data_IF_062555771572
#
_entry.id   IF_062555771572
#
_cell.length_a   1.000
_cell.length_b   1.000
_cell.length_c   1.000
_cell.angle_alpha   90.00
_cell.angle_beta   90.00
_cell.angle_gamma   90.00
#
_symmetry.space_group_name_H-M   'P 1'
#
loop_
_entity.id
_entity.type
_entity.pdbx_description
1 polymer ?
#
# COMPACT_ATOMS: atom_id res chain seq x y z
N UNK A 1 -9.11 20.43 -1.71
CA UNK A 1 -7.57 20.91 -1.23
C UNK A 1 -7.03 21.88 -2.74
N UNK A 2 -6.53 22.62 -2.44
CA UNK A 2 -5.38 23.62 -3.45
C UNK A 2 -4.46 22.67 -3.97
N UNK A 3 -3.69 23.33 -5.23
CA UNK A 3 -2.48 22.61 -5.25
C UNK A 3 -1.20 22.93 -4.39
N UNK A 4 -1.23 23.45 -3.86
CA UNK A 4 -1.05 24.20 -2.68
C UNK A 4 -0.39 24.10 -1.66
N UNK A 5 -1.65 23.60 -1.27
CA UNK A 5 -1.85 22.85 0.34
C UNK A 5 -1.11 21.44 -0.20
N UNK A 6 -1.60 20.71 -1.30
CA UNK A 6 -1.09 19.17 -1.54
C UNK A 6 0.73 19.68 -1.71
N UNK A 7 1.31 20.75 -1.94
CA UNK A 7 2.86 20.52 -2.26
C UNK A 7 3.20 20.56 -0.87
N UNK A 8 2.85 21.56 -0.20
CA UNK A 8 3.26 22.14 1.23
C UNK A 8 3.36 20.38 2.04
N UNK A 9 2.45 19.85 1.64
CA UNK A 9 2.04 18.75 3.46
C UNK A 9 3.00 17.52 2.58
N UNK A 10 3.40 17.82 0.97
CA UNK A 10 4.60 16.11 0.65
C UNK A 10 6.21 17.12 1.23
N UNK A 11 6.06 18.03 0.82
CA UNK A 11 6.89 18.89 0.83
C UNK A 11 7.78 18.61 2.79
N UNK A 12 6.66 18.84 3.20
CA UNK A 12 6.45 18.53 4.75
C UNK A 12 7.29 17.64 4.72
N UNK A 13 6.44 16.45 4.53
CA UNK A 13 6.40 14.84 5.07
C UNK A 13 7.97 14.20 4.27
N UNK A 14 8.65 14.55 2.94
CA UNK A 14 9.69 14.25 2.61
C UNK A 14 10.98 15.28 3.44
N UNK A 15 10.55 16.77 4.12
CA UNK A 15 11.85 16.86 4.71
C UNK A 15 11.61 16.59 6.36
N UNK A 16 10.83 15.70 7.06
CA UNK A 16 10.55 15.17 8.00
C UNK A 16 11.51 13.75 8.04
N UNK A 17 10.97 12.69 6.60
CA UNK A 17 11.97 11.73 6.35
C UNK A 17 13.29 11.91 5.80
N UNK A 18 13.46 13.54 5.19
CA UNK A 18 15.06 13.77 4.76
C UNK A 18 16.01 13.89 6.36
N UNK A 19 15.24 14.06 7.66
CA UNK A 19 15.91 14.38 9.00
C UNK A 19 15.57 13.15 9.70
N UNK A 20 14.81 12.32 9.76
CA UNK A 20 15.34 10.90 9.86
C UNK A 20 16.16 9.93 9.94
N UNK A 21 16.63 9.50 11.23
CA UNK A 21 17.47 8.57 11.52
C UNK A 21 17.63 7.18 11.45
N UNK A 22 17.76 6.47 10.60
CA UNK A 22 17.59 5.03 10.95
C UNK A 22 18.76 4.28 11.21
N UNK A 23 20.30 5.10 11.79
CA UNK A 23 20.86 4.95 12.79
C UNK A 23 20.59 4.02 14.09
N UNK A 24 20.66 2.64 14.42
CA UNK A 24 20.56 2.15 15.64
C UNK A 24 19.09 1.41 15.45
N UNK A 25 18.16 1.30 14.41
CA UNK A 25 16.77 0.88 14.39
C UNK A 25 17.42 -0.85 13.79
N UNK A 26 16.40 -1.48 14.27
CA UNK A 26 16.37 -3.16 14.04
C UNK A 26 15.25 -2.86 12.60
N UNK A 27 15.46 -3.92 11.89
CA UNK A 27 14.68 -3.91 10.20
C UNK A 27 13.40 -3.81 10.82
N UNK A 28 12.53 -4.98 11.74
CA UNK A 28 11.34 -4.28 12.00
C UNK A 28 11.11 -2.89 12.30
N UNK A 29 11.84 -2.14 13.05
CA UNK A 29 11.25 -0.92 13.28
C UNK A 29 11.68 0.09 12.02
N UNK A 30 12.69 -0.37 11.42
CA UNK A 30 12.83 0.47 9.53
C UNK A 30 11.52 0.14 9.14
N UNK A 31 10.84 -0.73 9.06
CA UNK A 31 9.85 -1.42 8.52
C UNK A 31 8.65 -0.68 8.54
N UNK A 32 8.40 -0.34 9.96
CA UNK A 32 7.42 -0.25 10.54
C UNK A 32 7.68 1.54 10.35
N UNK A 33 8.22 1.98 10.40
CA UNK A 33 8.73 3.14 9.76
C UNK A 33 8.46 3.96 8.67
N UNK A 34 9.18 3.38 7.45
CA UNK A 34 8.76 3.09 5.95
C UNK A 34 7.63 2.96 5.57
N UNK A 35 6.57 1.85 6.09
CA UNK A 35 5.17 1.71 5.51
C UNK A 35 4.54 2.87 6.00
N UNK A 36 4.45 3.78 7.26
CA UNK A 36 4.09 4.79 7.83
C UNK A 36 4.02 5.79 6.78
N UNK A 37 5.56 6.16 6.62
CA UNK A 37 5.74 7.35 5.40
C UNK A 37 5.53 7.08 4.04
N UNK A 38 5.43 5.93 3.42
CA UNK A 38 4.60 5.74 2.28
C UNK A 38 3.53 5.91 2.46
N UNK A 39 2.72 5.30 3.42
CA UNK A 39 1.10 5.63 3.44
C UNK A 39 1.12 6.95 3.87
N UNK A 40 1.29 7.93 4.32
CA UNK A 40 1.28 9.40 4.51
C UNK A 40 1.58 10.28 2.72
N UNK A 41 2.65 9.65 2.16
CA UNK A 41 2.91 10.14 0.69
C UNK A 41 1.84 9.67 0.18
N UNK A 42 1.60 8.58 0.31
CA UNK A 42 0.02 8.16 -0.79
C UNK A 42 -1.31 8.60 0.09
N UNK A 43 -1.68 8.98 1.15
CA UNK A 43 -2.73 10.14 1.77
C UNK A 43 -2.69 11.37 1.01
N UNK A 44 -2.09 11.96 0.54
CA UNK A 44 -1.73 13.72 0.30
C UNK A 44 -2.14 13.17 -1.64
N UNK A 45 -2.58 12.12 -1.73
CA UNK A 45 -3.28 12.06 -3.39
C UNK A 45 -2.22 13.46 -4.36
N UNK A 46 -1.59 13.45 -4.36
CA UNK A 46 -1.22 14.54 -5.00
C UNK A 46 -1.22 14.74 -6.50
N UNK A 47 -1.74 13.84 -7.09
CA UNK A 47 -2.14 13.51 -8.54
C UNK A 47 -3.36 13.53 -8.70
N UNK A 48 -4.37 13.64 -9.28
CA UNK A 48 -5.91 13.34 -9.89
C UNK A 48 -5.52 12.12 -10.18
N UNK A 49 -4.73 10.99 -10.82
CA UNK A 49 -4.94 9.60 -11.18
C UNK A 49 -3.26 9.04 -10.98
N UNK A 50 -3.55 7.62 -10.69
CA UNK A 50 -2.47 7.04 -10.88
C UNK A 50 -1.47 7.08 -9.17
N UNK A 51 -2.01 7.72 -7.88
CA UNK A 51 -1.32 7.98 -7.28
C UNK A 51 -0.80 6.96 -6.71
N UNK A 52 -1.33 5.06 -6.59
CA UNK A 52 -0.71 3.95 -6.02
C UNK A 52 0.43 3.83 -7.02
N UNK A 53 0.44 3.86 -8.07
CA UNK A 53 1.45 3.73 -9.04
C UNK A 53 2.89 4.42 -8.97
N UNK A 54 2.42 5.67 -8.76
CA UNK A 54 3.22 6.22 -8.25
C UNK A 54 4.00 6.39 -7.09
N UNK A 55 3.44 5.81 -6.03
CA UNK A 55 3.97 5.90 -5.05
C UNK A 55 4.31 4.60 -4.81
N UNK A 56 4.13 3.51 -5.37
CA UNK A 56 5.08 2.15 -5.86
C UNK A 56 6.57 2.35 -6.48
N UNK A 57 6.41 3.32 -7.80
CA UNK A 57 7.60 3.73 -7.93
C UNK A 57 8.67 4.76 -7.12
N UNK A 58 7.95 5.46 -6.57
CA UNK A 58 8.24 6.12 -5.39
C UNK A 58 9.19 5.35 -4.71
N UNK A 59 8.39 4.29 -4.20
CA UNK A 59 8.55 3.49 -2.87
C UNK A 59 10.35 2.83 -3.57
N UNK A 60 10.05 2.06 -4.56
CA UNK A 60 11.35 1.28 -4.61
C UNK A 60 12.76 2.27 -5.19
N UNK A 61 12.24 3.55 -5.87
CA UNK A 61 13.19 4.80 -5.96
C UNK A 61 13.82 4.81 -4.28
N UNK A 62 12.85 5.15 -3.88
CA UNK A 62 13.32 5.93 -2.27
C UNK A 62 14.43 4.40 -1.63
N UNK A 63 13.55 3.27 -1.57
CA UNK A 63 14.45 1.86 -1.06
C UNK A 63 15.39 1.63 -1.47
N UNK A 64 15.74 1.82 -2.37
CA UNK A 64 17.20 1.81 -3.31
C UNK A 64 18.02 2.79 -2.71
N UNK A 65 17.52 3.79 -2.75
CA UNK A 65 18.39 4.67 -2.18
C UNK A 65 18.58 4.87 -0.66
N UNK A 66 18.72 4.04 -0.48
CA UNK A 66 18.55 3.74 1.27
C UNK A 66 19.45 2.36 1.56
N UNK A 67 19.70 1.53 0.02
CA UNK A 67 20.13 0.71 0.49
C UNK A 67 19.72 -0.52 0.24
N UNK A 68 18.03 -0.84 0.07
CA UNK A 68 17.25 -2.09 -0.08
C UNK A 68 17.48 -2.71 -1.67
N UNK A 69 17.70 -3.64 -1.82
CA UNK A 69 17.57 -4.24 -3.05
C UNK A 69 15.84 -4.68 -3.56
N UNK A 70 15.36 -3.81 -3.95
CA UNK A 70 13.92 -3.97 -4.14
C UNK A 70 14.17 -3.71 -5.93
N UNK A 71 12.63 -4.80 -6.30
CA UNK A 71 12.32 -4.40 -7.88
C UNK A 71 10.73 -4.41 -7.71
N UNK A 72 9.74 -4.43 -8.95
CA UNK A 72 8.99 -4.35 -9.13
C UNK A 72 8.43 -5.78 -9.23
N UNK A 73 8.87 -6.80 -8.73
CA UNK A 73 7.72 -7.94 -8.75
C UNK A 73 7.06 -8.35 -8.04
N UNK A 74 6.93 -7.78 -7.09
CA UNK A 74 5.90 -8.08 -5.59
C UNK A 74 4.72 -7.00 -6.02
N UNK A 75 5.39 -5.90 -6.32
CA UNK A 75 4.12 -5.06 -6.49
C UNK A 75 2.80 -5.34 -7.82
N UNK A 76 4.17 -5.93 -8.96
CA UNK A 76 2.87 -5.89 -10.10
C UNK A 76 2.10 -7.31 -9.71
N UNK A 77 3.25 -8.44 -9.03
CA UNK A 77 2.60 -9.79 -8.61
C UNK A 77 0.91 -9.08 -7.37
N UNK A 78 1.20 -7.80 -6.74
CA UNK A 78 0.21 -7.99 -5.53
C UNK A 78 -0.57 -6.52 -5.75
N UNK A 79 -0.49 -5.86 -6.96
CA UNK A 79 -0.79 -4.40 -7.42
C UNK A 79 -2.08 -3.71 -6.35
N UNK A 80 -3.10 -5.03 -6.21
CA UNK A 80 -4.58 -4.62 -5.67
C UNK A 80 -4.28 -4.63 -4.14
N UNK A 81 -3.28 -5.76 -3.35
CA UNK A 81 -3.10 -5.84 -2.19
C UNK A 81 -2.50 -4.69 -1.82
N UNK A 82 -1.46 -4.25 -2.07
CA UNK A 82 -0.83 -2.72 -1.86
C UNK A 82 -1.62 -1.59 -1.90
N UNK A 83 -2.12 -1.12 -3.37
CA UNK A 83 -3.41 -0.30 -3.14
C UNK A 83 -4.61 -0.72 -1.77
N UNK A 84 -5.26 -1.95 -1.83
CA UNK A 84 -6.30 -1.89 -0.82
C UNK A 84 -5.49 -1.75 1.22
N UNK A 85 -4.46 -2.37 0.80
CA UNK A 85 -3.29 -1.99 2.30
C UNK A 85 -3.34 -0.49 2.27
N UNK A 86 -2.99 0.17 1.59
CA UNK A 86 -3.18 1.81 1.75
C UNK A 86 -4.27 2.10 2.27
N UNK A 87 -5.36 1.92 1.50
CA UNK A 87 -6.86 2.31 1.85
C UNK A 87 -7.07 2.20 3.46
N UNK A 88 -6.63 0.78 3.74
CA UNK A 88 -6.62 0.16 5.41
C UNK A 88 -5.86 1.04 6.33
N UNK A 89 -4.56 0.84 5.48
CA UNK A 89 -3.97 2.10 6.70
C UNK A 89 -4.58 3.56 7.08
N UNK A 90 -5.40 4.12 6.36
CA UNK A 90 -5.52 5.73 6.33
C UNK A 90 -7.27 5.33 6.65
N UNK A 91 -8.14 4.28 6.00
CA UNK A 91 -9.37 4.53 6.26
C UNK A 91 -9.62 4.32 7.80
N UNK A 92 -11.15 5.47 8.13
CA UNK A 92 -11.57 4.97 9.20
C UNK A 92 -13.15 5.46 9.35
N UNK A 93 -13.74 5.11 9.97
CA UNK A 93 -15.16 4.98 9.98
C UNK A 93 -15.85 4.76 11.41
N UNK A 94 -15.66 6.21 11.62
CA UNK A 94 -16.38 6.08 13.42
C UNK A 94 -17.97 5.26 13.44
N UNK A 95 -18.46 5.41 12.57
CA UNK A 95 -20.37 5.32 12.78
C UNK A 95 -19.79 3.50 12.39
N UNK A 96 -19.45 2.96 11.77
CA UNK A 96 -18.91 1.26 11.60
C UNK A 96 -18.35 0.43 12.72
N UNK A 97 -17.27 1.40 13.51
CA UNK A 97 -16.41 1.04 14.41
C UNK A 97 -15.01 1.00 13.35
N UNK A 98 -14.78 1.62 12.26
CA UNK A 98 -13.47 1.15 11.58
C UNK A 98 -12.48 1.72 11.80
N UNK A 99 -11.25 1.68 12.65
CA UNK A 99 -10.09 1.94 12.94
C UNK A 99 -9.10 2.30 11.54
N UNK A 100 -7.68 2.61 11.46
CA UNK A 100 -7.00 2.69 10.42
C UNK A 100 -5.81 1.55 10.84
N UNK A 101 -6.16 0.48 10.23
CA UNK A 101 -5.30 -0.88 10.33
C UNK A 101 -3.49 -0.86 9.59
N UNK A 102 -2.55 -0.84 10.25
CA UNK A 102 -1.29 -1.01 8.61
C UNK A 102 -0.93 -1.90 9.14
N UNK A 103 -1.21 -3.27 9.58
CA UNK A 103 -1.11 -4.32 10.23
C UNK A 103 -0.80 -5.09 8.21
N UNK A 104 -1.79 -4.95 7.42
CA UNK A 104 -1.37 -5.47 5.60
C UNK A 104 -0.30 -4.47 5.16
N UNK A 105 -0.26 -3.69 5.33
CA UNK A 105 0.62 -2.72 4.54
C UNK A 105 1.91 -3.38 5.20
N UNK A 106 2.25 -3.31 6.20
CA UNK A 106 3.93 -3.69 7.04
C UNK A 106 4.15 -5.37 6.54
N UNK A 107 2.62 -5.94 6.64
CA UNK A 107 2.81 -7.30 5.67
C UNK A 107 3.55 -7.32 4.49
N UNK A 108 3.04 -6.60 3.78
CA UNK A 108 3.73 -6.21 2.22
C UNK A 108 5.25 -5.70 2.35
N UNK A 109 5.60 -5.11 2.95
CA UNK A 109 6.86 -4.25 3.40
C UNK A 109 7.99 -5.79 4.04
N UNK A 110 7.36 -5.90 4.83
CA UNK A 110 8.13 -7.28 5.72
C UNK A 110 8.27 -8.65 4.34
N UNK A 111 7.52 -8.95 3.52
CA UNK A 111 8.21 -9.45 2.45
C UNK A 111 8.69 -9.06 1.17
N UNK A 112 8.85 -7.26 0.60
CA UNK A 112 9.47 -6.29 0.08
C UNK A 112 11.15 -6.52 0.36
N UNK A 113 11.41 -6.36 1.54
CA UNK A 113 12.13 -5.83 2.17
C UNK A 113 13.49 -6.81 3.32
N UNK A 114 12.33 -8.10 3.26
CA UNK A 114 12.88 -8.52 4.02
C UNK A 114 13.03 -10.26 3.85
N UNK A 115 12.39 -10.39 2.91
CA UNK A 115 12.19 -11.59 1.75
C UNK A 115 11.38 -12.38 2.59
N UNK A 116 10.84 -11.61 3.32
CA UNK A 116 9.20 -12.98 4.46
C UNK A 116 8.01 -13.46 3.09
N UNK A 117 7.44 -14.38 3.73
CA UNK A 117 6.92 -14.82 2.73
C UNK A 117 4.81 -14.71 3.70
N UNK A 118 4.70 -13.75 3.80
CA UNK A 118 3.52 -13.29 4.46
C UNK A 118 2.25 -13.32 3.39
N UNK A 119 1.07 -13.66 3.64
CA UNK A 119 0.05 -14.28 2.96
C UNK A 119 -0.29 -12.88 2.56
N UNK A 120 -0.47 -12.33 1.35
CA UNK A 120 -0.81 -11.02 0.65
C UNK A 120 -2.19 -11.55 0.37
N UNK A 121 -3.44 -11.44 0.97
CA UNK A 121 -4.95 -11.80 0.20
C UNK A 121 -5.81 -10.97 0.71
N UNK A 122 -6.36 -10.44 -0.42
CA UNK A 122 -7.12 -8.87 -0.76
C UNK A 122 -8.37 -9.08 -0.01
N UNK A 123 -8.97 -10.86 0.23
CA UNK A 123 -10.24 -10.89 1.20
C UNK A 123 -10.44 -10.42 2.35
N UNK A 124 -8.84 -10.43 3.01
CA UNK A 124 -8.82 -9.73 4.49
C UNK A 124 -8.64 -8.23 4.84
N UNK A 125 -8.63 -7.86 3.85
CA UNK A 125 -8.83 -6.27 3.35
C UNK A 125 -10.40 -5.86 2.90
N UNK A 126 -11.67 -6.25 3.20
CA UNK A 126 -12.33 -5.75 2.62
C UNK A 126 -13.41 -5.43 3.11
N UNK A 127 -13.79 -4.35 3.81
CA UNK A 127 -14.10 -3.62 4.82
C UNK A 127 -15.63 -3.26 4.82
N UNK A 128 -16.35 -3.37 3.32
CA UNK A 128 -17.88 -2.75 3.01
C UNK A 128 -17.82 -4.13 1.92
N UNK A 129 -17.91 -5.32 1.92
CA UNK A 129 -18.21 -5.80 1.18
C UNK A 129 -19.78 -6.15 1.17
N UNK A 130 -20.57 -6.10 -0.13
CA UNK A 130 -21.80 -6.23 -0.05
C UNK A 130 -22.21 -7.70 0.71
N UNK A 131 -23.42 -7.89 1.12
CA UNK A 131 -23.95 -9.22 2.09
C UNK A 131 -23.89 -10.11 0.93
N UNK A 132 -23.88 -10.02 -0.28
CA UNK A 132 -23.75 -11.16 -1.39
C UNK A 132 -22.29 -11.05 -1.32
N UNK A 133 -21.68 -10.35 -1.38
CA UNK A 133 -20.12 -10.69 -1.64
C UNK A 133 -19.50 -11.56 -0.16
N UNK A 134 -19.49 -11.16 1.43
CA UNK A 134 -19.18 -12.09 2.46
C UNK A 134 -19.87 -13.40 2.18
N UNK A 135 -21.20 -14.14 1.67
CA UNK A 135 -21.42 -15.12 1.44
C UNK A 135 -21.45 -16.08 0.54
N UNK A 136 -20.33 -15.36 -0.71
CA UNK A 136 -19.73 -15.91 -1.87
C UNK A 136 -18.02 -16.75 -0.68
N UNK A 137 -18.16 -15.63 0.07
CA UNK A 137 -16.49 -16.10 0.41
C UNK A 137 -16.38 -16.93 1.75
N UNK A 138 -17.26 -17.93 1.95
CA UNK A 138 -17.16 -19.18 2.81
C UNK A 138 -16.04 -19.81 2.46
N UNK A 139 -15.44 -20.60 3.46
CA UNK A 139 -14.05 -20.68 2.91
C UNK A 139 -14.36 -22.11 2.45
N UNK A 140 -15.36 -23.08 2.84
CA UNK A 140 -16.43 -24.32 2.37
C UNK A 140 -16.96 -24.04 0.57
N UNK A 141 -17.28 -22.56 0.23
CA UNK A 141 -17.53 -22.94 -1.19
C UNK A 141 -16.97 -22.24 -2.41
N UNK A 142 -15.31 -22.59 -2.27
CA UNK A 142 -14.63 -21.78 -2.23
C UNK A 142 -13.22 -22.22 -3.54
N UNK A 143 -13.54 -23.27 -3.75
CA UNK A 143 -12.45 -23.94 -4.61
C UNK A 143 -12.24 -23.18 -5.78
N UNK A 144 -13.04 -22.19 -6.42
CA UNK A 144 -12.70 -20.59 -7.66
C UNK A 144 -13.41 -19.73 -7.20
N UNK A 145 -13.04 -18.83 -5.78
CA UNK A 145 -12.85 -17.69 -5.82
C UNK A 145 -11.98 -17.38 -6.87
N UNK A 146 -12.62 -16.54 -7.93
CA UNK A 146 -11.20 -15.44 -8.98
C UNK A 146 -10.55 -14.72 -7.65
N UNK A 147 -9.58 -14.18 -7.62
CA UNK A 147 -8.61 -13.64 -6.99
C UNK A 147 -9.18 -12.00 -8.43
N UNK A 148 -10.10 -12.18 -9.01
CA UNK A 148 -10.46 -11.22 -9.61
C UNK A 148 -11.71 -9.99 -9.25
N UNK A 149 -11.17 -9.65 -8.23
CA UNK A 149 -12.13 -7.64 -8.14
C UNK A 149 -11.79 -7.43 -9.81
N UNK A 150 -12.47 -6.80 -10.14
CA UNK A 150 -12.46 -6.15 -11.83
C UNK A 150 -11.12 -6.21 -11.84
N UNK A 151 -10.72 -6.64 -13.33
CA UNK A 151 -9.12 -5.78 -14.03
C UNK A 151 -9.53 -3.84 -13.52
N UNK A 152 -8.10 -3.83 -13.71
CA UNK A 152 -8.31 -2.57 -13.85
C UNK A 152 -8.28 -2.06 -15.46
N UNK A 153 -8.83 -1.19 -16.14
CA UNK A 153 -9.55 -1.04 -17.57
C UNK A 153 -7.65 -1.03 -17.96
N UNK A 154 -7.23 -1.38 -18.97
CA UNK A 154 -6.37 -2.13 -20.28
C UNK A 154 -5.56 -0.88 -19.65
N UNK A 155 -6.16 0.35 -19.79
CA UNK A 155 -5.23 1.85 -19.78
C UNK A 155 -4.40 2.10 -18.48
N UNK A 156 -4.72 0.89 -17.60
CA UNK A 156 -3.93 0.87 -16.70
C UNK A 156 -2.37 0.02 -15.93
N UNK A 157 -2.65 -0.88 -17.25
CA UNK A 157 -1.28 -1.86 -17.28
C UNK A 157 -0.24 -1.12 -18.07
N UNK A 158 -0.55 -0.48 -18.83
CA UNK A 158 0.91 -0.12 -20.01
C UNK A 158 2.12 0.76 -19.55
N UNK A 159 1.89 1.12 -18.19
CA UNK A 159 2.94 1.75 -17.36
C UNK A 159 4.32 1.52 -16.36
N UNK A 160 3.75 -0.46 -16.21
CA UNK A 160 4.24 -1.21 -15.45
C UNK A 160 5.32 -2.01 -16.26
N UNK A 161 5.48 -1.52 -17.85
CA UNK A 161 7.03 -2.52 -18.28
C UNK A 161 7.55 -1.60 -19.06
N UNK A 162 8.07 -0.34 -18.71
CA UNK A 162 9.48 0.26 -18.97
C UNK A 162 10.50 0.61 -17.75
#
# INVERSE_FOLDING_TARGET
VNAEDLQKALEYDLEQEKNFSYKGLSLDEVVNHIAKFISGIWQIHPFGEGNTRTTAVFTIKYLRSIGFDVNNDLFAANSWYFRNALVRANYRNVRKGIEPNMTFLISFFQNLMMGEENELKNRYLVIDAPQEWISKQDPTSNRHAPDKLPTPSPANLSLVNT
#
